data_IF_003999212405
#
_entry.id   IF_003999212405
#
_cell.length_a   1.000
_cell.length_b   1.000
_cell.length_c   1.000
_cell.angle_alpha   90.00
_cell.angle_beta   90.00
_cell.angle_gamma   90.00
#
_symmetry.space_group_name_H-M   'P 1'
#
loop_
_entity.id
_entity.type
_entity.pdbx_description
1 polymer ?
#
# COMPACT_ATOMS: atom_id res chain seq x y z
N UNK A 1 -21.66 -1.86 -13.42
CA UNK A 1 -21.66 -0.52 -12.94
C UNK A 1 -21.99 -0.76 -11.55
N UNK A 2 -21.10 0.20 -10.38
CA UNK A 2 -21.72 0.24 -9.21
C UNK A 2 -22.72 0.81 -8.85
N UNK A 3 -23.34 0.19 -7.88
CA UNK A 3 -24.57 1.10 -7.28
C UNK A 3 -24.88 1.29 -6.11
N UNK A 4 -23.45 0.62 -5.13
CA UNK A 4 -23.65 1.34 -3.93
C UNK A 4 -21.95 0.99 -3.25
N UNK A 5 -20.99 2.13 -3.68
CA UNK A 5 -19.79 1.87 -2.67
C UNK A 5 -19.41 2.78 -1.53
N UNK A 6 -18.96 1.82 -0.73
CA UNK A 6 -18.34 1.63 0.44
C UNK A 6 -16.95 2.45 0.60
N UNK A 7 -16.93 3.75 1.44
CA UNK A 7 -15.48 3.93 1.80
C UNK A 7 -14.82 3.71 3.05
N UNK A 8 -14.10 3.02 2.87
CA UNK A 8 -13.04 2.62 3.37
C UNK A 8 -12.00 3.18 4.11
N UNK A 9 -12.38 4.69 4.27
CA UNK A 9 -11.05 5.70 4.65
C UNK A 9 -11.97 6.99 5.27
N UNK A 10 -11.27 7.95 5.84
CA UNK A 10 -11.51 9.20 6.42
C UNK A 10 -11.15 10.15 5.96
N UNK A 11 -11.50 11.31 6.10
CA UNK A 11 -10.79 13.11 6.17
C UNK A 11 -10.97 12.97 4.54
N UNK A 12 -9.56 13.98 3.98
CA UNK A 12 -10.10 14.24 2.70
C UNK A 12 -9.97 12.81 1.28
N UNK A 13 -9.49 12.03 1.90
CA UNK A 13 -9.74 10.99 0.59
C UNK A 13 -11.05 10.35 0.12
N UNK A 14 -11.94 10.15 1.51
CA UNK A 14 -13.24 10.11 1.58
C UNK A 14 -14.34 11.45 0.68
N UNK A 15 -13.88 12.29 0.98
CA UNK A 15 -14.29 13.59 0.70
C UNK A 15 -14.02 13.50 -0.80
N UNK A 16 -13.12 13.27 -1.14
CA UNK A 16 -12.77 13.23 -2.28
C UNK A 16 -13.62 11.89 -3.35
N UNK A 17 -13.37 11.17 -3.18
CA UNK A 17 -14.29 10.15 -3.44
C UNK A 17 -15.64 10.85 -3.47
N UNK A 18 -16.52 11.24 -2.37
CA UNK A 18 -17.29 11.29 -2.38
C UNK A 18 -17.98 12.30 -3.60
N UNK A 19 -16.98 13.45 -3.83
CA UNK A 19 -17.12 14.71 -5.20
C UNK A 19 -17.15 14.04 -6.14
N UNK A 20 -16.30 13.14 -6.48
CA UNK A 20 -16.13 12.68 -7.50
C UNK A 20 -17.20 11.81 -8.15
N UNK A 21 -18.06 10.96 -7.12
CA UNK A 21 -18.79 10.01 -7.44
C UNK A 21 -20.30 10.88 -7.92
N UNK A 22 -20.38 12.42 -6.76
CA UNK A 22 -21.10 13.36 -7.39
C UNK A 22 -20.98 13.50 -8.91
N UNK A 23 -19.71 14.30 -9.23
CA UNK A 23 -19.85 14.81 -10.91
C UNK A 23 -19.86 13.46 -11.29
N UNK A 24 -19.61 12.46 -11.44
CA UNK A 24 -19.94 11.19 -11.91
C UNK A 24 -21.34 10.74 -12.01
N UNK A 25 -22.18 10.97 -11.41
CA UNK A 25 -23.55 11.04 -11.40
C UNK A 25 -24.44 12.13 -12.16
N UNK A 26 -23.84 13.33 -11.67
CA UNK A 26 -24.54 14.51 -12.24
C UNK A 26 -24.03 14.33 -13.64
N UNK A 27 -23.33 14.16 -14.60
CA UNK A 27 -22.80 14.46 -15.84
C UNK A 27 -23.15 12.48 -16.22
N UNK A 28 -23.69 11.78 -15.75
CA UNK A 28 -23.98 10.37 -16.64
C UNK A 28 -25.23 10.09 -16.16
N UNK A 29 -25.80 10.54 -15.04
CA UNK A 29 -27.07 9.85 -14.44
C UNK A 29 -27.05 8.48 -13.64
N UNK A 30 -25.63 7.93 -13.08
CA UNK A 30 -25.46 6.48 -12.57
C UNK A 30 -26.57 6.53 -11.70
N UNK A 31 -26.69 7.02 -10.28
CA UNK A 31 -27.37 7.01 -9.60
C UNK A 31 -26.41 6.05 -8.72
N UNK A 32 -25.02 6.13 -8.66
CA UNK A 32 -24.11 5.77 -7.57
C UNK A 32 -24.30 6.46 -5.82
N UNK A 33 -24.91 5.44 -4.86
CA UNK A 33 -24.75 5.94 -3.74
C UNK A 33 -23.33 5.76 -2.97
N UNK A 34 -22.91 6.54 -2.12
CA UNK A 34 -21.64 6.66 -1.65
C UNK A 34 -21.82 6.61 -0.22
N UNK A 35 -21.26 5.69 0.52
CA UNK A 35 -21.65 4.74 2.24
C UNK A 35 -20.21 5.19 2.48
N UNK A 36 -20.15 5.74 3.91
CA UNK A 36 -19.38 6.34 4.97
C UNK A 36 -19.14 5.06 5.89
N UNK A 37 -17.84 4.34 5.80
CA UNK A 37 -17.66 3.75 6.88
C UNK A 37 -16.85 4.78 8.25
N UNK A 38 -17.33 4.39 9.13
CA UNK A 38 -16.60 5.48 10.17
C UNK A 38 -16.60 4.90 11.84
N UNK A 39 -15.75 5.53 11.81
CA UNK A 39 -15.30 5.06 13.84
C UNK A 39 -16.78 6.42 14.81
N UNK A 40 -17.07 6.12 15.90
CA UNK A 40 -18.28 6.76 16.95
C UNK A 40 -17.58 8.10 16.86
N UNK A 41 -15.73 8.19 17.00
CA UNK A 41 -15.46 9.25 17.12
C UNK A 41 -15.81 10.26 15.96
N UNK A 42 -15.74 9.52 14.63
CA UNK A 42 -15.95 10.19 13.50
C UNK A 42 -17.20 10.92 13.46
N UNK A 43 -18.10 10.14 14.29
CA UNK A 43 -19.62 10.73 13.52
C UNK A 43 -20.17 12.08 13.08
N UNK A 44 -19.83 12.87 13.36
CA UNK A 44 -19.75 14.17 13.11
C UNK A 44 -18.76 14.97 11.84
N UNK A 45 -17.76 13.92 11.56
CA UNK A 45 -17.10 14.37 10.24
C UNK A 45 -17.58 14.85 9.11
N UNK A 46 -16.76 15.86 8.38
CA UNK A 46 -17.38 16.39 7.03
C UNK A 46 -17.75 15.09 6.24
N UNK A 47 -16.77 13.99 6.18
CA UNK A 47 -17.31 12.79 4.87
C UNK A 47 -18.34 12.19 5.90
N UNK A 48 -18.74 12.08 6.67
CA UNK A 48 -20.09 11.16 7.19
C UNK A 48 -21.21 12.72 6.89
N UNK A 49 -21.17 13.41 6.90
CA UNK A 49 -22.01 14.50 6.46
C UNK A 49 -22.48 14.44 5.34
N UNK A 50 -21.34 14.27 4.67
CA UNK A 50 -21.01 14.86 3.05
C UNK A 50 -21.66 13.18 2.32
N UNK A 51 -21.60 12.12 2.82
CA UNK A 51 -21.83 10.61 1.88
C UNK A 51 -23.65 10.39 2.10
N UNK A 52 -23.88 9.46 1.17
CA UNK A 52 -25.76 9.38 1.12
C UNK A 52 -26.06 8.39 2.31
N UNK A 53 -24.64 8.04 2.67
CA UNK A 53 -25.51 6.78 4.13
C UNK A 53 -24.27 6.89 4.97
N UNK A 54 -24.43 5.65 6.20
CA UNK A 54 -22.91 6.29 7.08
C UNK A 54 -23.60 4.61 8.06
N UNK A 55 -22.40 3.87 8.23
CA UNK A 55 -22.47 2.69 8.99
C UNK A 55 -20.98 2.81 9.63
N UNK A 56 -21.14 2.69 11.15
CA UNK A 56 -20.25 2.74 12.35
C UNK A 56 -19.48 0.95 12.40
N UNK A 57 -18.09 1.29 12.02
CA UNK A 57 -17.01 0.64 12.85
C UNK A 57 -16.96 0.33 14.17
N UNK A 58 -17.26 -0.85 14.46
CA UNK A 58 -17.50 -1.10 15.97
C UNK A 58 -15.66 -0.99 16.19
N UNK A 59 -15.62 -1.25 17.62
CA UNK A 59 -13.87 -1.04 18.27
C UNK A 59 -14.09 -2.81 18.56
N UNK A 60 -13.64 -3.67 18.15
CA UNK A 60 -13.52 -4.84 18.28
C UNK A 60 -11.97 -4.77 19.80
N UNK A 61 -11.45 -3.93 19.86
CA UNK A 61 -9.94 -4.42 20.84
C UNK A 61 -8.81 -3.07 20.45
N UNK A 62 -8.05 -3.35 20.83
CA UNK A 62 -6.98 -2.36 20.91
C UNK A 62 -6.27 -1.59 19.36
N UNK A 63 -7.08 -2.08 18.64
CA UNK A 63 -6.43 -1.42 17.39
C UNK A 63 -7.49 -0.74 16.49
N UNK A 64 -7.20 0.26 15.28
CA UNK A 64 -8.17 0.63 14.11
C UNK A 64 -9.29 -0.24 13.71
N UNK A 65 -10.29 0.33 14.14
CA UNK A 65 -11.35 -0.47 13.15
C UNK A 65 -11.07 -0.43 11.92
N UNK A 66 -10.67 0.04 11.12
CA UNK A 66 -10.50 0.14 9.85
C UNK A 66 -9.50 -0.61 9.15
N UNK A 67 -8.71 -1.34 10.37
CA UNK A 67 -7.95 -2.54 9.91
C UNK A 67 -8.63 -3.98 10.32
N UNK A 68 -9.71 -3.75 10.41
CA UNK A 68 -10.08 -5.13 11.11
C UNK A 68 -11.11 -5.89 10.07
N UNK A 69 -10.42 -6.98 9.79
CA UNK A 69 -11.24 -7.62 8.13
C UNK A 69 -12.57 -7.64 8.82
N UNK A 70 -13.00 -8.61 10.09
CA UNK A 70 -14.08 -9.03 10.45
C UNK A 70 -15.22 -7.84 10.49
N UNK A 71 -14.56 -6.35 11.01
CA UNK A 71 -16.01 -5.74 11.36
C UNK A 71 -16.04 -4.73 9.74
N UNK A 72 -14.95 -4.72 9.10
CA UNK A 72 -14.89 -3.92 7.51
C UNK A 72 -15.78 -5.43 7.17
N UNK A 73 -15.92 -6.51 7.11
CA UNK A 73 -16.49 -7.32 6.13
C UNK A 73 -18.06 -7.44 6.66
N UNK A 74 -18.14 -7.07 8.14
CA UNK A 74 -19.65 -6.95 8.57
C UNK A 74 -20.05 -5.54 8.63
N UNK A 75 -19.81 -4.33 8.30
CA UNK A 75 -20.11 -3.24 7.81
C UNK A 75 -20.24 -3.26 6.12
N UNK A 76 -19.48 -3.68 5.29
CA UNK A 76 -19.96 -4.10 3.97
C UNK A 76 -20.90 -5.03 3.96
N UNK A 77 -21.55 -5.92 4.46
CA UNK A 77 -22.64 -6.76 3.97
C UNK A 77 -23.92 -5.56 4.67
N UNK A 78 -23.50 -4.72 5.90
CA UNK A 78 -25.17 -4.18 6.68
C UNK A 78 -25.00 -2.91 5.13
N UNK A 79 -23.98 -2.46 5.05
CA UNK A 79 -24.52 -1.00 3.91
C UNK A 79 -24.61 -2.50 2.79
N UNK A 80 -24.61 -3.19 2.84
CA UNK A 80 -24.99 -3.90 1.26
C UNK A 80 -24.45 -3.11 -0.15
N UNK A 81 -22.86 -2.89 0.43
CA UNK A 81 -22.04 -2.54 -0.75
C UNK A 81 -21.85 -3.78 -2.03
N UNK A 82 -22.02 -2.82 -3.06
CA UNK A 82 -21.50 -4.00 -4.42
C UNK A 82 -19.63 -3.57 -5.06
N UNK A 83 -19.33 -1.86 -4.45
CA UNK A 83 -17.83 -1.66 -4.60
C UNK A 83 -17.46 -1.51 -3.19
N UNK A 84 -16.40 -2.16 -2.75
CA UNK A 84 -15.22 -0.86 -1.99
C UNK A 84 -14.37 -0.12 -2.25
N UNK A 85 -13.88 0.91 -1.67
CA UNK A 85 -12.97 1.77 -1.77
C UNK A 85 -12.08 2.20 -0.73
N UNK A 86 -10.71 2.09 -0.91
CA UNK A 86 -9.94 2.35 0.16
C UNK A 86 -8.97 3.84 -0.11
N UNK A 87 -8.30 3.76 -1.27
CA UNK A 87 -8.01 4.92 -1.79
C UNK A 87 -6.21 4.61 -1.58
N UNK A 88 -6.04 4.98 -0.27
CA UNK A 88 -4.37 4.68 0.04
C UNK A 88 -4.73 4.84 1.59
N UNK A 89 -3.69 4.02 2.69
CA UNK A 89 -3.73 3.53 3.73
C UNK A 89 -4.42 2.80 4.34
N UNK A 90 -4.65 2.58 5.55
CA UNK A 90 -5.37 1.45 6.33
C UNK A 90 -5.06 0.25 5.43
N UNK A 91 -6.22 -0.07 4.90
CA UNK A 91 -6.27 -2.12 4.06
C UNK A 91 -6.04 -1.48 2.51
N UNK A 92 -5.66 -0.55 2.13
CA UNK A 92 -5.46 -0.39 0.82
C UNK A 92 -4.39 -1.04 0.02
N UNK A 93 -3.35 -1.50 0.45
CA UNK A 93 -2.19 -1.96 -0.14
C UNK A 93 -2.01 -3.80 0.61
N UNK A 94 -3.69 -3.84 1.70
CA UNK A 94 -3.39 -5.25 2.22
C UNK A 94 -4.66 -6.33 1.27
N UNK A 95 -3.62 -7.27 0.64
CA UNK A 95 -4.25 -8.26 -0.09
C UNK A 95 -5.30 -9.03 0.38
N UNK A 96 -5.34 -9.89 1.34
CA UNK A 96 -6.22 -10.23 3.15
C UNK A 96 -8.00 -9.56 2.56
N UNK A 97 -7.70 -7.96 2.26
CA UNK A 97 -8.90 -7.33 2.36
C UNK A 97 -9.70 -7.55 1.06
N UNK A 98 -8.66 -7.20 -0.34
CA UNK A 98 -9.42 -7.52 -1.20
C UNK A 98 -9.75 -9.00 -1.57
N UNK A 99 -9.30 -9.61 -1.09
CA UNK A 99 -10.08 -11.13 -0.81
C UNK A 99 -11.24 -11.43 -0.66
N UNK A 100 -11.32 -10.63 0.88
CA UNK A 100 -12.34 -10.41 1.90
C UNK A 100 -13.89 -10.20 1.10
N UNK A 101 -13.15 -8.65 -0.04
CA UNK A 101 -14.07 -7.89 -0.75
C UNK A 101 -14.65 -9.09 -1.57
N UNK A 102 -13.31 -9.73 -2.48
CA UNK A 102 -14.18 -10.91 -3.46
C UNK A 102 -14.37 -12.34 -2.55
N UNK A 103 -14.48 -12.46 -1.56
CA UNK A 103 -15.44 -13.53 -1.09
C UNK A 103 -16.63 -12.94 -0.81
N UNK A 104 -16.93 -11.93 -0.66
CA UNK A 104 -18.57 -11.22 -0.21
C UNK A 104 -19.00 -10.66 -1.82
N UNK A 105 -18.39 -11.09 -2.75
CA UNK A 105 -18.89 -10.54 -4.19
C UNK A 105 -19.07 -9.51 -4.78
N UNK A 106 -17.79 -8.72 -3.91
CA UNK A 106 -18.01 -6.79 -3.73
C UNK A 106 -17.04 -6.88 -4.34
N UNK A 107 -16.62 -6.01 -5.32
CA UNK A 107 -15.75 -5.34 -6.18
C UNK A 107 -14.81 -4.34 -5.47
N UNK A 108 -13.32 -5.08 -5.19
CA UNK A 108 -12.38 -4.27 -4.39
C UNK A 108 -11.93 -2.97 -5.82
N UNK A 109 -12.11 -1.52 -5.35
CA UNK A 109 -11.49 -0.92 -6.51
C UNK A 109 -10.55 -0.46 -6.07
N UNK A 110 -9.48 -0.97 -6.52
CA UNK A 110 -8.05 -1.11 -6.59
C UNK A 110 -6.80 -2.31 -6.88
N UNK A 111 -5.97 -2.56 -6.90
CA UNK A 111 -5.46 -3.45 -7.42
C UNK A 111 -5.56 -4.78 -7.07
N UNK A 112 -6.04 -6.18 -8.22
CA UNK A 112 -5.98 -7.14 -7.77
C UNK A 112 -5.01 -7.80 -6.43
N UNK A 113 -5.36 -8.86 -5.52
CA UNK A 113 -4.69 -9.18 -4.08
C UNK A 113 -3.39 -10.08 -4.70
N UNK A 114 -3.13 -10.52 -5.90
CA UNK A 114 -1.81 -11.02 -6.41
C UNK A 114 -1.06 -9.91 -6.69
N UNK A 115 -1.35 -9.19 -7.33
CA UNK A 115 -0.48 -8.13 -7.57
C UNK A 115 0.26 -7.03 -6.66
N UNK A 116 -0.91 -7.12 -5.74
CA UNK A 116 -0.30 -6.19 -3.82
C UNK A 116 0.69 -6.68 -3.67
N UNK A 117 0.30 -8.67 -3.46
CA UNK A 117 1.75 -9.83 -2.83
C UNK A 117 2.72 -9.72 -3.41
N UNK A 118 2.64 -9.38 -4.72
CA UNK A 118 3.65 -9.63 -6.16
C UNK A 118 4.73 -8.27 -5.73
N UNK A 119 3.96 -7.09 -5.83
CA UNK A 119 4.81 -5.79 -5.53
C UNK A 119 4.70 -4.93 -4.04
N UNK A 120 4.18 -5.62 -3.00
CA UNK A 120 4.59 -5.32 -1.95
C UNK A 120 5.51 -5.81 -1.31
N UNK A 121 6.28 -7.00 -1.87
CA UNK A 121 7.15 -7.83 -1.81
C UNK A 121 8.41 -7.03 -2.30
N UNK A 122 9.59 -6.29 -1.44
CA UNK A 122 10.54 -5.24 -2.37
C UNK A 122 11.64 -6.10 -3.16
N UNK A 123 11.55 -7.58 -2.92
CA UNK A 123 12.65 -7.96 -3.69
C UNK A 123 12.11 -8.68 -4.70
N UNK A 124 11.11 -9.39 -5.03
CA UNK A 124 9.82 -9.94 -5.86
C UNK A 124 9.96 -8.76 -7.11
N UNK A 125 9.48 -7.77 -6.71
CA UNK A 125 9.02 -6.28 -7.40
C UNK A 125 10.38 -5.95 -8.09
N UNK A 126 11.80 -5.97 -7.46
CA UNK A 126 12.97 -5.52 -8.15
C UNK A 126 13.29 -7.07 -9.06
N UNK A 127 13.04 -8.09 -8.73
CA UNK A 127 13.14 -8.99 -9.84
C UNK A 127 12.49 -9.05 -10.98
N UNK A 128 11.10 -8.89 -10.47
CA UNK A 128 9.88 -8.24 -11.71
C UNK A 128 10.37 -7.03 -12.75
N UNK A 129 10.72 -6.06 -11.84
CA UNK A 129 11.08 -4.82 -12.85
C UNK A 129 12.55 -5.41 -13.77
N UNK A 130 13.58 -6.63 -13.11
CA UNK A 130 14.83 -6.74 -13.85
C UNK A 130 14.10 -7.73 -15.33
N UNK A 131 13.29 -8.64 -14.90
CA UNK A 131 12.41 -9.52 -15.88
C UNK A 131 11.99 -9.03 -16.92
N UNK A 132 11.26 -7.68 -16.81
CA UNK A 132 10.75 -6.59 -17.36
C UNK A 132 11.27 -5.36 -18.55
N UNK A 133 12.59 -5.40 -18.20
CA UNK A 133 13.40 -4.93 -18.38
C UNK A 133 13.87 -3.24 -18.31
N UNK A 134 12.95 -3.14 -16.45
CA UNK A 134 12.87 -1.99 -16.22
C UNK A 134 14.10 -1.95 -15.29
N UNK A 135 14.81 -0.67 -15.27
CA UNK A 135 16.41 -0.48 -14.92
C UNK A 135 16.26 -0.63 -13.25
N UNK A 136 16.61 -1.24 -12.69
CA UNK A 136 17.01 -1.01 -11.07
C UNK A 136 18.27 -0.53 -10.61
N UNK A 137 18.41 0.25 -9.72
CA UNK A 137 19.48 0.50 -8.83
C UNK A 137 20.56 -0.59 -8.83
N UNK A 138 21.88 -0.64 -8.87
CA UNK A 138 23.01 -1.97 -8.22
C UNK A 138 22.14 -2.80 -6.86
N UNK A 139 21.91 -4.14 -6.62
CA UNK A 139 21.39 -4.82 -5.40
C UNK A 139 22.17 -6.02 -5.36
N UNK A 140 21.39 -6.61 -4.23
CA UNK A 140 22.36 -7.72 -3.80
C UNK A 140 21.18 -8.86 -4.41
N UNK A 141 20.48 -8.70 -5.63
CA UNK A 141 19.46 -9.59 -6.55
C UNK A 141 18.95 -10.78 -5.27
N UNK A 142 18.78 -10.63 -4.85
CA UNK A 142 17.96 -11.36 -3.34
C UNK A 142 18.33 -10.73 -2.00
N UNK A 143 17.71 -11.71 -0.88
CA UNK A 143 17.96 -12.06 0.40
C UNK A 143 19.40 -11.66 0.87
N UNK A 144 19.78 -11.25 1.45
CA UNK A 144 21.05 -11.34 2.19
C UNK A 144 21.20 -12.33 3.69
N UNK A 145 22.07 -13.22 2.92
CA UNK A 145 22.30 -14.38 3.80
C UNK A 145 23.40 -14.21 5.09
N UNK A 146 23.37 -13.40 6.04
CA UNK A 146 24.42 -12.72 7.09
C UNK A 146 25.42 -11.96 6.49
N UNK A 147 26.55 -11.35 7.72
CA UNK A 147 27.16 -10.52 6.89
C UNK A 147 28.40 -10.90 6.06
N UNK A 148 29.03 -12.00 6.29
CA UNK A 148 30.04 -12.79 4.81
C UNK A 148 29.07 -12.23 3.83
N UNK A 149 28.32 -12.79 3.52
CA UNK A 149 27.11 -12.35 2.38
C UNK A 149 27.23 -11.01 2.20
N UNK A 150 26.59 -9.88 2.43
CA UNK A 150 26.88 -8.92 2.82
C UNK A 150 27.69 -7.94 2.17
N UNK A 151 28.92 -8.64 3.21
CA UNK A 151 30.31 -7.97 2.34
C UNK A 151 30.50 -8.53 0.66
N UNK A 152 29.95 -9.25 0.02
CA UNK A 152 30.55 -9.95 -1.13
C UNK A 152 29.32 -8.85 -2.02
N UNK A 153 28.57 -8.80 -1.96
CA UNK A 153 27.28 -8.04 -2.17
C UNK A 153 27.84 -6.34 -2.55
N UNK A 154 28.27 -6.05 -1.24
CA UNK A 154 29.05 -4.58 -1.01
C UNK A 154 29.64 -4.40 -1.67
N UNK A 155 31.19 -5.75 -2.32
CA UNK A 155 31.93 -4.95 -3.11
C UNK A 155 31.50 -4.96 -4.39
N UNK A 156 30.55 -5.57 -4.83
CA UNK A 156 29.69 -5.59 -6.23
C UNK A 156 28.80 -4.04 -6.32
N UNK A 157 28.36 -3.77 -4.95
CA UNK A 157 27.44 -2.76 -5.23
C UNK A 157 28.27 -1.06 -5.14
N UNK A 158 28.87 -1.36 -3.99
CA UNK A 158 29.91 -0.27 -3.86
C UNK A 158 29.16 0.90 -2.92
N UNK A 159 29.58 1.33 -2.03
CA UNK A 159 29.16 2.06 -0.65
C UNK A 159 29.17 3.80 -1.72
N UNK A 160 28.19 4.79 -1.14
CA UNK A 160 27.44 4.13 0.19
C UNK A 160 26.37 3.33 -0.47
N UNK A 161 25.57 2.71 0.03
CA UNK A 161 24.44 1.73 -0.13
C UNK A 161 23.75 1.44 1.18
N UNK A 162 22.53 1.28 1.16
CA UNK A 162 21.65 0.93 1.51
C UNK A 162 21.02 -0.11 1.96
N UNK A 163 20.59 -0.77 3.43
CA UNK A 163 20.28 -1.80 4.05
C UNK A 163 18.58 -1.52 3.50
N UNK A 164 17.70 -2.27 3.69
CA UNK A 164 16.57 -2.81 3.44
C UNK A 164 15.88 -3.89 3.99
N UNK A 165 15.19 -3.91 5.18
CA UNK A 165 13.75 -4.96 5.20
C UNK A 165 12.97 -5.13 4.02
N UNK A 166 12.32 -6.45 3.27
CA UNK A 166 11.88 -6.81 2.18
C UNK A 166 10.46 -6.27 2.91
N UNK A 167 9.90 -6.51 3.79
CA UNK A 167 8.81 -6.34 4.37
C UNK A 167 8.84 -4.66 4.58
N UNK A 168 9.52 -3.96 4.53
CA UNK A 168 9.20 -2.47 5.16
C UNK A 168 9.22 -1.48 4.66
N UNK A 169 8.43 -0.64 5.40
CA UNK A 169 7.62 0.47 5.01
C UNK A 169 7.79 1.90 6.06
N UNK A 170 6.87 3.08 5.29
CA UNK A 170 7.28 4.27 5.91
C UNK A 170 8.53 4.59 6.92
N UNK A 171 9.82 4.38 6.23
CA UNK A 171 10.95 5.01 6.59
C UNK A 171 11.66 3.88 7.85
N UNK A 172 11.19 2.88 8.00
CA UNK A 172 11.17 1.90 8.74
C UNK A 172 11.96 0.69 8.32
N UNK A 173 12.83 -0.30 9.04
CA UNK A 173 13.84 -1.12 8.51
C UNK A 173 14.59 -0.78 7.75
N UNK A 174 15.24 0.40 7.57
CA UNK A 174 16.07 1.29 6.36
C UNK A 174 17.22 1.71 7.36
N UNK A 175 18.62 1.44 6.53
CA UNK A 175 19.71 1.66 6.76
C UNK A 175 20.63 1.85 6.07
N UNK A 176 21.47 3.07 6.14
CA UNK A 176 22.35 4.00 5.18
C UNK A 176 23.90 3.12 6.00
N UNK A 177 24.63 2.42 4.92
CA UNK A 177 25.92 2.05 5.09
C UNK A 177 26.97 2.63 4.15
N UNK A 178 27.75 3.74 4.90
CA UNK A 178 28.64 4.58 4.04
C UNK A 178 30.36 3.59 3.45
N UNK A 179 30.45 3.11 4.70
CA UNK A 179 31.71 2.17 4.62
C UNK A 179 31.84 0.55 5.47
N UNK A 180 32.44 -0.15 5.07
CA UNK A 180 32.77 -0.94 5.13
C UNK A 180 32.42 -1.77 6.78
N UNK A 181 32.90 -1.09 7.57
CA UNK A 181 33.26 -1.22 9.23
C UNK A 181 31.63 -0.92 9.73
N UNK A 182 30.36 -0.51 9.06
CA UNK A 182 29.33 0.03 9.70
C UNK A 182 28.39 -1.08 8.72
N UNK A 183 28.80 -1.99 8.16
CA UNK A 183 28.00 -3.15 7.67
C UNK A 183 27.36 -4.17 8.08
N UNK A 184 28.48 -4.32 9.25
CA UNK A 184 27.61 -5.64 10.11
C UNK A 184 26.74 -5.10 11.20
N UNK A 185 26.78 -4.38 12.46
CA UNK A 185 25.67 -3.45 13.09
C UNK A 185 24.55 -3.02 11.98
N UNK A 186 25.05 -2.32 10.62
CA UNK A 186 23.69 -2.17 9.49
C UNK A 186 22.73 -3.65 9.38
N UNK A 187 23.57 -4.59 8.89
CA UNK A 187 22.69 -5.79 8.71
C UNK A 187 21.81 -6.09 9.99
N UNK A 188 22.46 -6.51 11.35
CA UNK A 188 22.12 -7.03 12.10
C UNK A 188 20.32 -6.27 13.43
N UNK A 189 21.21 -4.73 13.38
CA UNK A 189 20.07 -3.91 13.64
C UNK A 189 18.88 -4.03 12.75
N UNK A 190 18.95 -3.64 11.42
CA UNK A 190 17.81 -3.87 9.89
C UNK A 190 17.08 -4.99 10.08
N UNK A 191 17.45 -6.17 10.70
CA UNK A 191 17.09 -7.49 10.77
C UNK A 191 16.81 -7.91 11.88
N UNK A 192 16.91 -7.15 13.13
CA UNK A 192 16.18 -7.02 14.38
C UNK A 192 15.40 -6.39 14.22
N UNK A 193 15.08 -4.86 13.68
CA UNK A 193 13.58 -4.51 14.05
C UNK A 193 12.98 -4.67 12.75
N UNK A 194 13.20 -5.27 11.80
CA UNK A 194 12.27 -5.87 10.47
C UNK A 194 11.62 -7.08 11.66
N UNK A 195 12.57 -7.97 12.13
CA UNK A 195 11.59 -9.08 12.71
C UNK A 195 10.47 -8.57 13.90
N UNK A 196 10.86 -7.15 14.37
CA UNK A 196 9.96 -7.15 15.77
C UNK A 196 8.63 -5.91 14.62
N UNK A 197 8.84 -5.98 13.92
CA UNK A 197 7.68 -4.58 13.16
C UNK A 197 7.30 -5.08 12.45
N UNK A 198 7.68 -5.83 11.55
CA UNK A 198 7.21 -6.76 10.50
C UNK A 198 7.17 -8.30 10.47
N UNK A 199 7.52 -9.27 12.02
CA UNK A 199 7.50 -10.23 11.90
C UNK A 199 7.86 -11.26 10.67
N UNK A 200 9.75 -10.16 9.99
CA UNK A 200 10.39 -11.17 8.60
C UNK A 200 11.59 -10.28 9.20
N UNK A 201 12.43 -10.80 9.22
CA UNK A 201 14.06 -10.56 9.48
C UNK A 201 14.74 -10.37 8.31
N UNK A 202 14.27 -11.13 7.01
CA UNK A 202 14.14 -10.82 5.76
C UNK A 202 14.71 -9.39 5.57
N UNK A 203 16.30 -9.08 4.99
CA UNK A 203 16.80 -8.00 4.77
C UNK A 203 17.33 -8.31 3.11
N UNK A 204 17.65 -7.08 2.69
CA UNK A 204 18.39 -6.83 1.52
C UNK A 204 18.98 -5.34 1.12
N UNK A 205 20.53 -5.51 0.66
CA UNK A 205 21.36 -4.50 -0.06
C UNK A 205 20.80 -3.48 -1.16
N UNK A 206 20.89 -2.10 -1.58
CA UNK A 206 20.66 -1.59 -2.67
C UNK A 206 21.77 0.06 -2.82
N UNK A 207 22.28 -0.07 -3.52
CA UNK A 207 22.88 1.25 -4.14
C UNK A 207 22.19 2.57 -3.63
N UNK A 208 22.88 3.38 -2.41
CA UNK A 208 22.21 4.72 -2.07
C UNK A 208 21.95 5.49 -3.20
N UNK A 209 21.03 5.75 -3.71
CA UNK A 209 20.73 7.10 -4.79
C UNK A 209 20.77 8.76 -4.03
N UNK A 210 22.04 9.02 -4.12
CA UNK A 210 21.90 10.50 -3.37
C UNK A 210 21.51 11.39 -4.02
N UNK A 211 20.99 12.56 -4.00
CA UNK A 211 20.38 13.64 -4.61
C UNK A 211 19.29 13.49 -5.73
N UNK A 212 18.80 12.28 -5.35
CA UNK A 212 17.65 12.26 -6.88
C UNK A 212 16.68 12.53 -5.94
N UNK A 213 15.52 12.78 -7.25
CA UNK A 213 14.10 12.92 -7.38
C UNK A 213 13.50 11.95 -6.91
N UNK A 214 12.05 11.87 -6.25
CA UNK A 214 10.89 10.36 -6.26
C UNK A 214 10.03 11.12 -7.20
N UNK A 215 10.35 10.56 -8.28
CA UNK A 215 9.35 10.75 -9.32
C UNK A 215 8.96 9.37 -9.39
N UNK A 216 7.13 9.11 -9.44
CA UNK A 216 6.07 7.73 -9.80
C UNK A 216 5.05 8.39 -10.83
N UNK A 217 5.03 7.22 -11.68
CA UNK A 217 3.51 7.35 -12.28
C UNK A 217 2.71 6.80 -12.20
N UNK A 218 1.23 7.59 -11.61
CA UNK A 218 0.48 7.16 -11.44
C UNK A 218 -0.44 5.86 -12.64
N UNK A 219 -0.50 5.23 -12.47
CA UNK A 219 -1.55 3.61 -13.34
C UNK A 219 -3.03 3.55 -12.83
N UNK A 220 -3.13 3.36 -13.85
CA UNK A 220 -5.20 3.19 -13.72
C UNK A 220 -5.37 1.80 -14.78
N UNK A 221 -5.73 0.50 -14.22
CA UNK A 221 -6.03 -0.62 -14.67
C UNK A 221 -7.14 -0.86 -14.59
N UNK A 222 -8.31 -1.40 -15.21
CA UNK A 222 -9.51 -2.16 -15.53
C UNK A 222 -8.96 -3.51 -15.60
N UNK A 223 -10.26 -4.22 -15.74
CA UNK A 223 -10.28 -5.74 -15.88
C UNK A 223 -10.72 -6.39 -17.01
N UNK A 224 -10.34 -5.71 -17.86
CA UNK A 224 -10.81 -5.85 -19.38
C UNK A 224 -8.91 -5.55 -20.28
N UNK A 225 -8.51 -5.40 -19.12
CA UNK A 225 -6.85 -5.22 -19.92
C UNK A 225 -6.52 -3.47 -20.72
N UNK A 226 -7.26 -2.76 -19.85
CA UNK A 226 -7.10 -1.66 -20.71
C UNK A 226 -6.13 -0.77 -19.27
N UNK A 227 -4.82 -0.32 -19.70
CA UNK A 227 -4.12 0.45 -19.11
C UNK A 227 -3.81 1.76 -19.03
N UNK A 228 -3.85 2.34 -17.81
CA UNK A 228 -3.46 4.38 -18.40
C UNK A 228 -2.75 4.82 -17.86
N UNK A 229 -1.26 5.37 -17.95
CA UNK A 229 -0.82 6.16 -17.13
C UNK A 229 -1.02 7.43 -16.95
N UNK A 230 -2.16 8.58 -16.53
CA UNK A 230 -2.52 10.06 -16.54
C UNK A 230 -1.39 10.89 -16.13
N UNK A 231 -0.34 10.77 -15.26
CA UNK A 231 0.90 11.17 -15.69
C UNK A 231 1.66 11.19 -14.09
N UNK A 232 2.39 12.01 -14.50
CA UNK A 232 3.93 11.61 -13.43
C UNK A 232 3.31 12.67 -11.95
N UNK A 233 3.67 12.27 -10.95
CA UNK A 233 3.83 12.62 -9.67
C UNK A 233 5.00 12.93 -9.00
N UNK A 234 5.88 14.03 -8.42
CA UNK A 234 6.85 14.48 -7.68
C UNK A 234 6.65 14.13 -6.63
N UNK A 235 7.00 13.12 -5.55
CA UNK A 235 6.92 12.97 -4.35
C UNK A 235 8.72 13.45 -3.39
N UNK A 236 9.52 14.16 -3.94
CA UNK A 236 10.71 14.43 -3.57
C UNK A 236 10.30 15.79 -2.26
N UNK A 237 9.28 16.54 -2.36
CA UNK A 237 8.94 17.65 -1.46
C UNK A 237 8.23 17.10 -0.45
#
# INVERSE_FOLDING_TARGET
>A
MFRRIAVVNRGEPAIRLIRAVRELNEEHGYGIRVIALHTEAERRAMFVRAADEAVVLRSTGAGSPYLDHAELGRALQTCRADAAWVGWGFVAEDPAFAELCASLAIVFIGPPAAAMRCLGDKIEAKLLAEQTGVPVAPWSGGPVEGVQDARRHAATIGYPLIVKARSGGGGRGIRIVRAEAELEDAIERTQAEALRTFADPVVFMERLVEGGRHIEVQVIADQHGAVWAPGVRDCSV
#
